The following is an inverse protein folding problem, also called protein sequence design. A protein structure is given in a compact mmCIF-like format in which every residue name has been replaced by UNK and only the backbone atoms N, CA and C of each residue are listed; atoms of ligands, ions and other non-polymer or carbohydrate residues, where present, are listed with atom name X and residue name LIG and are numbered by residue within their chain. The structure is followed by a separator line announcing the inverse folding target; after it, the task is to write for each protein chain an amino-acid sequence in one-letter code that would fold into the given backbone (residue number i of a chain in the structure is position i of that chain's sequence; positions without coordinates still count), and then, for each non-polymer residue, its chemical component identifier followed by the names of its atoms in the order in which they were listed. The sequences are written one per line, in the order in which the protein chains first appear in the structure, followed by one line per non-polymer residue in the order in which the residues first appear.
data_IF_552150426322
#
_entry.id   IF_552150426322
#
_cell.length_a   1.000
_cell.length_b   1.000
_cell.length_c   1.000
_cell.angle_alpha   90.00
_cell.angle_beta   90.00
_cell.angle_gamma   90.00
#
_symmetry.space_group_name_H-M   'P 1'
#
loop_
_entity.id
_entity.type
_entity.pdbx_description
1 polymer ?
#
# COMPACT_ATOMS: atom_id res chain seq x y z
N UNK A 1 21.17 0.51 4.28
CA UNK A 1 19.95 0.91 3.42
C UNK A 1 20.50 1.94 2.91
N UNK A 2 21.14 1.94 1.75
CA UNK A 2 21.74 3.38 0.87
C UNK A 2 20.60 4.17 0.47
N UNK A 3 19.86 5.28 0.52
CA UNK A 3 19.13 5.78 0.42
C UNK A 3 18.95 6.15 -1.28
N UNK A 4 18.31 5.54 -1.91
CA UNK A 4 18.61 6.05 -3.81
C UNK A 4 17.85 7.43 -3.69
N UNK A 5 18.85 8.49 -4.55
CA UNK A 5 18.70 9.83 -4.89
C UNK A 5 17.01 9.63 -5.49
N UNK A 6 16.60 10.77 -4.89
CA UNK A 6 14.81 10.56 -5.00
C UNK A 6 14.79 11.00 -6.48
N UNK A 7 15.56 11.07 -7.37
CA UNK A 7 15.37 12.39 -8.37
C UNK A 7 14.74 10.88 -10.08
N UNK A 8 15.82 9.86 -9.58
CA UNK A 8 15.07 8.58 -10.09
C UNK A 8 13.70 7.99 -10.20
N UNK A 9 12.99 8.31 -9.35
CA UNK A 9 11.50 8.17 -8.96
C UNK A 9 10.60 9.04 -9.70
N UNK A 10 11.12 10.21 -10.23
CA UNK A 10 10.30 11.46 -10.96
C UNK A 10 9.82 10.49 -12.58
N UNK A 11 10.30 9.93 -12.95
CA UNK A 11 9.62 9.28 -14.74
C UNK A 11 8.06 8.47 -14.04
N UNK A 12 8.12 7.41 -12.89
CA UNK A 12 7.21 6.73 -12.79
C UNK A 12 5.61 7.56 -11.98
N UNK A 13 5.79 7.95 -11.53
CA UNK A 13 4.50 8.62 -10.48
C UNK A 13 3.58 9.23 -11.41
N UNK A 14 3.25 8.56 -12.85
CA UNK A 14 2.25 9.80 -13.44
C UNK A 14 1.11 8.34 -13.55
N UNK A 15 0.71 7.34 -12.55
CA UNK A 15 -0.20 6.63 -12.15
C UNK A 15 -0.55 6.85 -10.43
N UNK A 16 -1.54 7.30 -10.35
CA UNK A 16 -2.61 7.37 -9.45
C UNK A 16 -2.22 8.72 -8.35
N UNK A 17 -2.49 9.64 -8.60
CA UNK A 17 -2.51 10.65 -7.71
C UNK A 17 -4.37 10.37 -7.03
N UNK A 18 -4.36 10.27 -5.91
CA UNK A 18 -5.62 10.07 -5.46
C UNK A 18 -6.17 11.68 -5.23
N UNK A 19 -6.88 12.54 -5.81
CA UNK A 19 -7.53 13.47 -6.10
C UNK A 19 -6.69 15.16 -6.90
N UNK A 20 -7.03 15.44 -8.05
CA UNK A 20 -7.80 16.77 -8.25
C UNK A 20 -8.57 16.88 -9.85
N UNK A 21 -9.46 17.40 -9.77
CA UNK A 21 -10.34 17.65 -11.27
C UNK A 21 -9.90 18.03 -12.08
N UNK A 22 -10.79 17.25 -13.36
CA UNK A 22 -11.71 17.34 -14.26
C UNK A 22 -11.21 18.61 -15.18
N UNK A 23 -10.59 18.40 -16.42
CA UNK A 23 -10.76 18.70 -18.18
C UNK A 23 -10.70 17.97 -18.92
N UNK A 24 -11.72 17.79 -19.33
CA UNK A 24 -11.80 16.20 -20.57
C UNK A 24 -11.49 16.96 -22.08
N UNK A 25 -10.99 16.89 -22.69
CA UNK A 25 -10.43 17.02 -23.80
C UNK A 25 -10.75 15.78 -24.18
N UNK A 26 -12.10 15.06 -25.40
CA UNK A 26 -12.41 14.24 -25.96
C UNK A 26 -11.26 14.16 -27.66
N UNK A 27 -10.76 12.99 -27.27
CA UNK A 27 -10.22 12.98 -28.77
C UNK A 27 -9.98 11.00 -29.27
N UNK A 28 -10.82 10.98 -29.78
CA UNK A 28 -11.13 9.04 -29.94
C UNK A 28 -10.49 9.01 -31.11
N UNK A 29 -9.17 8.64 -30.68
CA UNK A 29 -8.27 7.44 -31.86
C UNK A 29 -8.48 6.33 -31.33
N UNK A 30 -9.33 5.47 -31.74
CA UNK A 30 -8.91 3.78 -31.95
C UNK A 30 -7.00 3.30 -31.97
N UNK A 31 -6.25 3.66 -30.77
CA UNK A 31 -5.24 3.04 -30.61
C UNK A 31 -4.96 1.63 -29.55
N UNK A 32 -5.11 0.88 -30.31
CA UNK A 32 -5.13 -0.70 -29.88
C UNK A 32 -3.81 -0.28 -28.48
N UNK A 33 -4.51 -0.95 -27.52
CA UNK A 33 -4.03 -0.71 -26.13
C UNK A 33 -2.59 -1.09 -25.98
N UNK A 34 -1.90 -0.53 -25.93
CA UNK A 34 -0.06 -0.97 -25.59
C UNK A 34 -0.35 -1.61 -24.50
N UNK A 35 0.25 -3.18 -24.85
CA UNK A 35 0.28 -4.11 -23.56
C UNK A 35 1.46 -3.40 -22.37
N UNK A 36 0.88 -3.60 -21.85
CA UNK A 36 0.94 -2.79 -20.58
C UNK A 36 2.05 -3.84 -19.75
N UNK A 37 2.87 -4.18 -20.29
CA UNK A 37 4.09 -4.93 -19.95
C UNK A 37 4.87 -4.26 -19.15
N UNK A 38 4.20 -3.11 -18.16
CA UNK A 38 4.87 -2.88 -17.13
C UNK A 38 4.65 -3.94 -16.06
N UNK A 39 6.20 -4.37 -15.20
CA UNK A 39 6.50 -4.60 -14.28
C UNK A 39 5.47 -4.63 -13.02
N UNK A 40 4.74 -5.69 -12.74
CA UNK A 40 3.64 -5.16 -11.77
C UNK A 40 4.43 -5.95 -10.09
N UNK A 41 3.35 -5.31 -9.51
CA UNK A 41 3.65 -5.39 -7.69
C UNK A 41 3.35 -6.90 -7.70
N UNK A 42 3.85 -8.32 -7.14
CA UNK A 42 2.89 -9.22 -6.87
C UNK A 42 3.45 -9.56 -5.12
N UNK A 43 1.97 -10.29 -5.21
CA UNK A 43 1.98 -10.81 -3.21
C UNK A 43 2.53 -12.20 -3.65
N UNK A 44 2.92 -13.00 -2.81
CA UNK A 44 3.69 -13.88 -2.77
C UNK A 44 3.44 -14.51 -1.46
N UNK A 45 3.67 -15.98 -1.02
CA UNK A 45 3.82 -16.81 -0.34
C UNK A 45 1.92 -16.47 0.57
N UNK A 46 1.25 -17.35 -0.03
CA UNK A 46 -0.20 -17.06 0.67
C UNK A 46 -0.34 -18.27 1.51
N UNK A 47 -0.62 -17.85 2.65
CA UNK A 47 -1.16 -18.71 3.88
C UNK A 47 -2.05 -19.37 3.57
N UNK A 48 -2.81 -20.44 3.86
CA UNK A 48 -3.92 -20.97 3.52
C UNK A 48 -4.62 -21.15 4.96
N UNK A 49 -6.02 -21.52 4.95
CA UNK A 49 -7.02 -21.39 6.03
C UNK A 49 -7.93 -19.62 6.02
N UNK A 50 -7.51 -18.76 5.33
CA UNK A 50 -8.13 -17.40 5.37
C UNK A 50 -8.81 -17.73 4.12
N UNK A 51 -10.11 -17.73 4.27
CA UNK A 51 -11.27 -17.89 2.72
C UNK A 51 -12.11 -16.54 3.16
N UNK A 52 -12.08 -15.80 4.51
CA UNK A 52 -13.17 -14.81 4.44
C UNK A 52 -12.40 -13.35 5.63
N UNK A 53 -13.30 -11.96 5.42
CA UNK A 53 -12.85 -11.26 6.24
C UNK A 53 -12.92 -11.93 7.90
N UNK A 54 -13.73 -12.12 8.08
CA UNK A 54 -13.52 -12.54 9.05
C UNK A 54 -12.52 -13.16 9.79
N UNK A 55 -12.41 -14.35 9.15
CA UNK A 55 -10.83 -15.10 9.38
C UNK A 55 -9.52 -14.28 9.08
N UNK A 56 -9.33 -13.44 8.21
CA UNK A 56 -8.74 -12.42 8.21
C UNK A 56 -8.32 -11.35 9.80
N UNK A 57 -9.53 -11.42 9.96
CA UNK A 57 -9.32 -10.61 11.36
C UNK A 57 -8.57 -11.58 12.63
N UNK A 58 -9.12 -12.38 12.52
CA UNK A 58 -8.35 -13.56 13.34
C UNK A 58 -7.30 -13.82 13.47
N UNK A 59 -6.85 -14.16 11.73
CA UNK A 59 -4.99 -14.61 11.48
C UNK A 59 -3.97 -12.85 11.73
N UNK A 60 -4.47 -11.65 11.75
CA UNK A 60 -3.88 -10.70 11.81
C UNK A 60 -3.75 -10.43 13.33
N UNK A 61 -4.84 -11.21 14.44
CA UNK A 61 -5.26 -10.77 15.82
C UNK A 61 -5.82 -9.45 16.02
N UNK A 62 -6.95 -8.75 14.98
CA UNK A 62 -7.29 -7.67 15.10
C UNK A 62 -9.04 -7.87 15.54
N UNK A 63 -9.67 -7.39 16.09
CA UNK A 63 -11.11 -6.61 16.42
C UNK A 63 -11.46 -7.09 15.47
N UNK A 64 -12.72 -7.19 14.54
CA UNK A 64 -13.58 -7.07 13.52
C UNK A 64 -14.05 -5.29 13.50
N UNK A 65 -14.81 -5.15 14.44
CA UNK A 65 -14.71 -4.00 14.39
C UNK A 65 -14.31 -3.00 13.92
N UNK A 66 -13.04 -3.09 14.55
CA UNK A 66 -11.71 -1.71 13.74
C UNK A 66 -11.04 -2.27 12.61
N UNK A 67 -11.39 -3.57 12.18
CA UNK A 67 -10.96 -3.62 10.62
C UNK A 67 -12.08 -3.50 10.00
N UNK A 68 -13.40 -3.36 10.28
CA UNK A 68 -14.75 -3.42 9.52
C UNK A 68 -14.57 -1.58 9.32
N UNK A 69 -13.96 -1.11 10.34
CA UNK A 69 -13.74 0.70 10.70
C UNK A 69 -12.96 1.21 9.76
N UNK A 70 -11.38 0.64 9.59
CA UNK A 70 -10.45 1.22 8.87
C UNK A 70 -10.95 0.53 7.30
N UNK A 71 -11.38 -0.67 6.60
CA UNK A 71 -11.97 -0.64 5.64
C UNK A 71 -12.99 0.29 5.03
N UNK A 72 -13.89 0.31 5.86
CA UNK A 72 -15.64 1.27 5.41
C UNK A 72 -14.40 2.98 5.15
N UNK A 73 -13.70 3.30 5.82
CA UNK A 73 -12.69 4.38 6.05
C UNK A 73 -12.30 4.29 4.85
N UNK A 74 -11.37 3.19 4.19
CA UNK A 74 -10.92 3.40 2.69
C UNK A 74 -11.35 3.29 2.17
N UNK A 75 -12.61 2.75 2.06
CA UNK A 75 -13.58 2.35 0.32
C UNK A 75 -14.55 3.79 0.64
N UNK A 76 -14.52 4.59 1.50
CA UNK A 76 -15.34 5.99 1.48
C UNK A 76 -14.13 6.94 0.70
N UNK A 77 -12.50 6.74 1.22
CA UNK A 77 -11.65 7.42 0.35
C UNK A 77 -11.21 6.98 -1.24
N UNK A 78 -12.11 6.07 -1.53
CA UNK A 78 -11.41 5.66 -2.79
C UNK A 78 -12.76 6.12 -4.09
N UNK A 79 -12.23 6.58 -4.92
CA UNK A 79 -13.21 7.35 -6.03
C UNK A 79 -13.59 6.23 -6.83
N UNK A 80 -12.75 5.01 -6.97
CA UNK A 80 -13.38 4.17 -8.46
C UNK A 80 -14.96 3.16 -8.02
N UNK A 81 -15.92 4.33 -8.26
CA UNK A 81 -17.54 3.92 -8.26
C UNK A 81 -17.37 1.94 -8.24
N UNK A 82 -16.43 1.63 -9.86
CA UNK A 82 -17.20 0.24 -10.59
C UNK A 82 -16.10 -0.92 -9.12
N UNK A 83 -15.76 -0.67 -8.59
CA UNK A 83 -14.77 -1.67 -7.83
C UNK A 83 -14.76 -1.44 -6.63
N UNK A 84 -16.23 -1.05 -5.84
CA UNK A 84 -15.93 -0.64 -4.52
C UNK A 84 -16.18 -1.61 -3.46
N UNK A 85 -15.44 -1.98 -2.53
CA UNK A 85 -15.84 -2.82 -2.06
C UNK A 85 -17.81 -2.58 -1.00
N UNK A 86 -18.33 -3.55 -0.44
CA UNK A 86 -19.58 -2.63 0.01
C UNK A 86 -19.10 -1.44 1.76
N UNK A 87 -19.59 -0.86 1.84
CA UNK A 87 -19.97 0.17 2.58
C UNK A 87 -20.37 -0.14 3.87
N UNK A 88 -21.38 -1.46 3.97
CA UNK A 88 -22.07 -1.97 5.30
C UNK A 88 -20.99 -3.38 5.84
N UNK A 89 -20.49 -2.84 7.25
CA UNK A 89 -19.95 -4.15 7.85
C UNK A 89 -20.39 -5.15 7.85
N UNK A 90 -21.53 -5.73 8.11
CA UNK A 90 -22.67 -6.53 7.86
C UNK A 90 -21.89 -7.57 6.88
N UNK A 91 -22.13 -6.96 5.55
CA UNK A 91 -21.45 -7.51 4.35
C UNK A 91 -20.29 -7.51 4.24
N UNK A 92 -19.30 -6.75 4.26
CA UNK A 92 -17.34 -6.96 4.27
C UNK A 92 -17.39 -8.54 5.29
N UNK A 93 -17.72 -8.61 5.98
CA UNK A 93 -17.78 -10.20 6.96
C UNK A 93 -17.32 -11.20 6.14
N UNK A 94 -18.11 -11.00 5.60
CA UNK A 94 -18.07 -12.98 4.75
C UNK A 94 -17.83 -12.60 3.17
N UNK A 95 -17.22 -11.29 3.01
CA UNK A 95 -16.59 -11.27 1.38
C UNK A 95 -15.20 -12.71 1.49
N UNK A 96 -14.91 -13.07 0.33
CA UNK A 96 -13.83 -13.98 0.19
C UNK A 96 -12.47 -13.13 0.04
N UNK A 97 -11.85 -13.60 1.02
CA UNK A 97 -10.28 -12.91 1.50
C UNK A 97 -9.06 -14.10 1.65
N UNK A 98 -7.96 -13.51 0.98
CA UNK A 98 -6.63 -14.74 0.71
C UNK A 98 -5.25 -13.44 1.63
N UNK A 99 -4.90 -14.42 2.34
CA UNK A 99 -3.61 -13.90 3.14
C UNK A 99 -2.60 -14.04 2.54
N UNK A 100 -1.48 -12.80 2.84
CA UNK A 100 0.12 -13.45 2.01
C UNK A 100 1.04 -12.66 3.04
N UNK A 101 2.04 -13.21 2.42
CA UNK A 101 3.58 -13.00 3.30
C UNK A 101 5.11 -11.96 2.73
N UNK A 102 4.20 -11.99 1.64
CA UNK A 102 5.38 -11.22 1.00
C UNK A 102 5.20 -10.21 -0.22
N UNK A 103 5.34 -9.11 -0.27
CA UNK A 103 5.09 -7.99 -2.10
C UNK A 103 6.33 -7.97 -2.49
N UNK A 104 6.53 -8.37 -3.68
CA UNK A 104 7.47 -8.15 -4.79
C UNK A 104 7.05 -6.88 -5.44
N UNK A 105 8.70 -5.68 -5.18
CA UNK A 105 7.68 -4.51 -6.13
C UNK A 105 9.08 -4.28 -6.63
N UNK A 106 8.92 -4.28 -8.20
CA UNK A 106 9.80 -3.87 -9.36
C UNK A 106 9.82 -2.24 -8.93
N UNK A 107 11.29 -2.38 -9.03
CA UNK A 107 12.01 -0.55 -8.48
C UNK A 107 13.21 -0.83 -9.75
N UNK A 108 12.96 0.42 -10.77
CA UNK A 108 14.27 0.68 -11.90
C UNK A 108 15.69 0.59 -11.11
N UNK A 109 16.48 0.01 -12.10
CA UNK A 109 17.66 -0.28 -11.75
C UNK A 109 18.28 1.49 -11.50
N UNK A 110 18.89 1.83 -10.84
CA UNK A 110 19.62 3.11 -10.52
C UNK A 110 20.78 3.50 -12.10
N UNK A 111 21.42 2.42 -12.66
CA UNK A 111 22.27 2.50 -13.19
C UNK A 111 21.32 2.03 -14.72
N UNK A 112 20.81 1.26 -14.85
CA UNK A 112 20.13 0.66 -16.00
C UNK A 112 18.57 1.17 -15.92
N UNK A 113 18.23 2.02 -16.66
CA UNK A 113 16.71 2.47 -16.85
C UNK A 113 16.07 1.50 -17.89
N UNK A 114 16.34 0.67 -18.25
CA UNK A 114 15.09 -0.63 -18.89
C UNK A 114 15.26 -2.09 -17.72
N UNK A 115 15.99 -1.96 -16.32
CA UNK A 115 15.87 -2.94 -15.72
C UNK A 115 15.66 -2.43 -14.96
N UNK A 116 14.74 -3.14 -14.22
CA UNK A 116 14.11 -3.84 -12.63
C UNK A 116 14.53 -4.64 -11.97
N UNK A 117 15.37 -4.16 -10.76
CA UNK A 117 15.91 -5.02 -9.70
C UNK A 117 13.73 -5.26 -8.40
N UNK A 118 14.24 -6.56 -8.32
CA UNK A 118 13.00 -6.66 -7.41
C UNK A 118 13.23 -6.65 -5.79
N UNK A 119 12.74 -5.89 -5.02
CA UNK A 119 12.67 -5.51 -3.60
C UNK A 119 11.13 -6.39 -3.64
N UNK A 120 11.84 -7.21 -1.98
CA UNK A 120 10.69 -7.78 -1.52
C UNK A 120 10.78 -7.81 0.03
N UNK A 121 9.35 -7.01 0.33
CA UNK A 121 9.37 -6.82 1.49
C UNK A 121 8.58 -7.82 1.88
N UNK A 122 8.77 -7.96 3.28
CA UNK A 122 7.80 -9.19 4.03
C UNK A 122 7.35 -8.99 5.06
N UNK A 123 6.01 -9.56 5.33
CA UNK A 123 5.16 -9.14 6.65
C UNK A 123 4.33 -10.49 6.96
N UNK A 124 4.95 -11.20 8.08
CA UNK A 124 4.56 -12.29 8.73
C UNK A 124 3.68 -12.04 10.01
N UNK A 125 3.30 -11.18 10.21
CA UNK A 125 2.21 -10.27 11.16
C UNK A 125 2.92 -11.01 12.75
N UNK A 126 2.35 -12.43 13.37
CA UNK A 126 2.93 -12.41 14.71
C UNK A 126 3.78 -13.90 14.09
N UNK A 127 3.46 -14.66 13.36
CA UNK A 127 4.13 -15.86 12.91
C UNK A 127 5.84 -15.45 12.64
N UNK A 128 6.33 -16.47 13.29
CA UNK A 128 8.16 -16.32 13.84
C UNK A 128 8.49 -16.50 11.74
N UNK A 129 9.68 -16.14 11.90
CA UNK A 129 10.23 -16.05 10.49
C UNK A 129 11.29 -16.57 11.17
N UNK A 130 11.70 -17.81 10.12
CA UNK A 130 13.29 -18.29 10.36
C UNK A 130 13.42 -19.09 11.49
N UNK A 131 12.90 -19.48 12.66
CA UNK A 131 13.03 -19.42 13.95
C UNK A 131 13.39 -17.93 14.58
N UNK A 132 13.33 -17.00 14.19
CA UNK A 132 13.51 -15.96 14.57
C UNK A 132 11.90 -15.14 14.86
N UNK A 133 11.70 -14.03 16.06
CA UNK A 133 10.45 -13.33 15.60
C UNK A 133 9.96 -12.55 14.29
N UNK A 134 8.35 -12.34 14.73
CA UNK A 134 7.82 -11.44 13.72
C UNK A 134 8.46 -10.61 12.84
N UNK A 135 8.37 -10.88 11.37
CA UNK A 135 9.02 -10.11 10.23
C UNK A 135 7.99 -9.26 9.99
N UNK A 136 8.37 -7.79 10.30
CA UNK A 136 6.91 -6.85 9.10
C UNK A 136 7.77 -5.94 9.04
N UNK A 137 8.28 -5.97 7.81
CA UNK A 137 9.46 -4.78 7.37
C UNK A 137 8.93 -3.38 6.74
N UNK A 138 9.34 -2.37 7.11
CA UNK A 138 9.24 -0.78 6.87
C UNK A 138 8.98 -0.72 5.46
N UNK A 139 8.08 -0.13 5.07
CA UNK A 139 7.52 0.66 3.53
C UNK A 139 7.30 1.97 3.43
N UNK A 140 7.95 2.65 2.26
CA UNK A 140 7.29 4.48 2.17
C UNK A 140 6.12 4.06 1.12
N UNK A 141 5.11 4.64 1.50
CA UNK A 141 3.72 4.63 1.39
C UNK A 141 3.40 6.50 0.29
N UNK A 142 3.12 6.65 -0.78
CA UNK A 142 2.41 8.08 -1.09
C UNK A 142 0.98 8.10 -0.64
N UNK A 143 1.09 9.34 0.29
CA UNK A 143 -0.18 9.48 1.09
C UNK A 143 -0.78 10.83 0.96
N UNK A 144 0.15 11.23 0.05
CA UNK A 144 0.02 12.80 -0.49
C UNK A 144 0.30 13.14 -1.81
N UNK A 145 0.27 14.54 -2.21
CA UNK A 145 1.10 15.80 -3.20
C UNK A 145 2.36 15.55 -2.98
N UNK A 146 2.98 15.79 -3.55
CA UNK A 146 4.50 16.75 -3.65
C UNK A 146 5.36 17.49 -2.60
N UNK A 147 4.06 18.40 -2.52
CA UNK A 147 3.98 19.46 -1.87
C UNK A 147 4.00 19.26 0.50
N UNK A 148 3.54 17.81 -0.17
CA UNK A 148 3.58 17.57 1.53
C UNK A 148 4.70 16.78 2.11
N UNK A 149 4.92 16.82 3.71
CA UNK A 149 5.86 16.41 4.03
C UNK A 149 7.62 16.52 3.86
N UNK A 150 7.53 18.10 3.19
CA UNK A 150 8.62 18.37 2.99
C UNK A 150 9.60 17.61 2.18
N UNK A 151 10.89 17.07 2.79
CA UNK A 151 11.91 16.64 2.04
C UNK A 151 10.80 14.90 1.33
N UNK A 152 9.92 14.51 2.45
CA UNK A 152 9.39 13.21 1.68
C UNK A 152 8.76 13.43 0.62
N UNK A 153 8.50 14.27 0.54
CA UNK A 153 7.32 15.01 -0.99
C UNK A 153 6.35 13.76 -1.39
N UNK A 154 5.19 13.88 -0.03
CA UNK A 154 3.71 13.40 0.07
C UNK A 154 3.83 11.78 0.32
N UNK A 155 5.37 11.71 0.87
CA UNK A 155 5.53 9.91 1.35
C UNK A 155 5.92 9.94 2.55
N UNK A 156 5.32 8.79 3.45
CA UNK A 156 5.57 8.65 4.33
C UNK A 156 6.32 6.67 4.78
N UNK A 157 6.59 6.94 6.22
CA UNK A 157 7.30 5.53 6.44
C UNK A 157 6.01 4.55 7.34
N UNK A 158 5.85 3.52 6.61
CA UNK A 158 4.76 2.85 7.37
C UNK A 158 5.37 1.09 7.98
N UNK A 159 5.00 0.54 8.69
CA UNK A 159 5.22 -0.64 8.99
C UNK A 159 4.06 -1.70 8.13
N UNK A 160 4.82 -2.37 7.40
CA UNK A 160 4.43 -3.04 6.68
C UNK A 160 3.26 -4.01 8.23
N UNK A 161 2.33 -4.53 7.93
CA UNK A 161 0.97 -5.41 9.33
C UNK A 161 0.36 -6.76 8.63
N UNK A 162 -0.05 -6.96 7.58
CA UNK A 162 -0.46 -7.30 6.86
C UNK A 162 -0.53 -7.20 5.42
N UNK A 163 -0.93 -8.20 4.04
CA UNK A 163 -0.65 -8.05 2.80
C UNK A 163 -1.94 -8.99 2.44
N UNK A 164 -3.20 -9.05 1.72
CA UNK A 164 -4.11 -9.34 1.34
C UNK A 164 -5.10 -8.94 0.32
N UNK A 165 -5.80 -9.85 -0.29
CA UNK A 165 -7.21 -9.99 -1.13
C UNK A 165 -8.45 -10.01 -0.48
N UNK A 166 -9.07 -8.71 -1.04
CA UNK A 166 -10.84 -8.96 -0.42
C UNK A 166 -11.22 -9.14 -1.95
N UNK A 167 -12.26 -10.56 -2.46
CA UNK A 167 -12.96 -10.28 -3.23
C UNK A 167 -14.25 -9.80 -3.29
N UNK A 168 -14.65 -8.71 -4.10
CA UNK A 168 -16.48 -8.49 -4.37
C UNK A 168 -16.94 -9.28 -5.34
N UNK A 169 -18.03 -10.37 -4.70
CA UNK A 169 -18.32 -11.13 -5.59
C UNK A 169 -19.54 -10.63 -6.52
N UNK A 170 -19.90 -10.06 -6.22
CA UNK A 170 -20.98 -8.77 -7.08
C UNK A 170 -20.36 -7.98 -7.83
N UNK A 171 -19.29 -7.45 -7.97
CA UNK A 171 -18.80 -6.52 -8.63
C UNK A 171 -17.59 -6.94 -9.73
N UNK A 172 -17.26 -8.67 -8.99
CA UNK A 172 -16.14 -9.08 -9.90
C UNK A 172 -14.81 -8.59 -9.50
N UNK A 173 -14.69 -8.13 -8.87
CA UNK A 173 -13.56 -7.28 -8.69
C UNK A 173 -12.62 -7.61 -7.04
N UNK A 174 -11.20 -7.72 -7.53
CA UNK A 174 -10.72 -8.15 -6.62
C UNK A 174 -9.82 -6.74 -6.06
N UNK A 175 -9.71 -6.14 -4.36
CA UNK A 175 -8.78 -5.37 -4.15
C UNK A 175 -7.49 -6.25 -3.69
N UNK A 176 -6.70 -5.43 -3.94
CA UNK A 176 -5.08 -5.85 -3.28
C UNK A 176 -4.47 -4.51 -2.80
N UNK A 177 -4.49 -5.10 -0.73
CA UNK A 177 -4.27 -4.47 0.34
C UNK A 177 -3.47 -4.80 0.80
N UNK A 178 -2.72 -3.45 1.43
CA UNK A 178 -1.97 -3.38 2.54
C UNK A 178 -2.49 -2.75 3.85
N UNK A 179 -2.39 -3.55 5.05
CA UNK A 179 -2.44 -2.90 6.32
C UNK A 179 -1.23 -2.56 6.66
N UNK A 180 -0.80 -1.30 7.14
CA UNK A 180 0.16 -0.73 7.63
C UNK A 180 -0.17 0.21 8.56
N UNK A 181 1.15 0.48 9.23
CA UNK A 181 1.15 1.16 10.87
C UNK A 181 1.91 2.47 10.37
N UNK A 182 1.27 3.27 9.97
CA UNK A 182 1.69 4.63 9.65
C UNK A 182 2.48 5.57 10.57
N UNK A 183 3.98 5.90 10.43
CA UNK A 183 4.77 6.59 11.36
C UNK A 183 4.13 8.33 10.63
N UNK A 184 4.54 8.75 12.09
CA UNK A 184 4.82 10.16 11.86
C UNK A 184 5.96 10.90 11.26
N UNK A 185 6.42 12.13 10.78
CA UNK A 185 7.41 12.06 10.41
C UNK A 185 7.55 13.61 11.41
N UNK A 186 9.48 13.01 11.86
CA UNK A 186 9.08 14.44 13.02
C UNK A 186 9.68 15.50 12.34
N UNK A 187 10.15 16.98 12.57
CA UNK A 187 10.17 18.17 11.76
C UNK A 187 9.31 17.87 10.65
N UNK A 188 8.34 17.89 10.33
CA UNK A 188 7.33 17.96 9.04
C UNK A 188 8.08 17.17 8.12
N UNK A 189 9.21 16.14 8.20
CA UNK A 189 9.60 15.54 7.38
C UNK A 189 10.56 15.92 6.64
N UNK A 190 11.42 16.95 7.45
CA UNK A 190 12.51 17.79 6.76
C UNK A 190 13.49 16.96 7.30
N UNK A 191 15.02 17.26 6.94
CA UNK A 191 16.01 16.45 7.25
C UNK A 191 16.45 17.00 8.50
N UNK A 192 16.76 16.07 9.72
CA UNK A 192 17.62 16.76 10.87
C UNK A 192 19.17 17.24 10.81
N UNK A 193 19.21 18.58 10.70
CA UNK A 193 20.73 19.24 10.23
C UNK A 193 21.93 18.79 10.48
N UNK A 194 21.82 17.88 11.97
CA UNK A 194 23.04 17.03 12.32
C UNK A 194 23.44 16.05 11.70
N UNK A 195 22.10 14.86 11.82
CA UNK A 195 22.25 13.71 11.06
C UNK A 195 22.33 13.61 9.54
N UNK A 196 21.58 14.19 9.08
CA UNK A 196 21.09 14.22 7.64
C UNK A 196 19.98 13.13 6.96
N UNK A 197 19.65 12.95 8.54
CA UNK A 197 18.84 11.91 8.34
C UNK A 197 17.46 12.39 8.60
N UNK A 198 16.04 11.85 7.75
CA UNK A 198 14.64 12.29 7.99
C UNK A 198 14.02 11.45 9.60
N UNK A 199 13.66 11.91 10.52
CA UNK A 199 13.38 11.07 11.99
C UNK A 199 11.33 10.58 12.16
N UNK A 200 11.44 9.79 12.22
CA UNK A 200 9.85 9.46 12.44
C UNK A 200 9.69 8.78 14.08
N UNK A 201 8.42 8.76 14.24
CA UNK A 201 7.79 8.26 15.44
C UNK A 201 6.54 8.04 14.98
N UNK A 202 6.24 6.86 16.24
CA UNK A 202 4.91 6.73 16.46
C UNK A 202 4.00 7.66 16.74
N UNK A 203 2.84 7.80 16.02
CA UNK A 203 1.90 8.88 15.59
C UNK A 203 1.55 8.21 17.55
N UNK A 204 1.05 9.55 18.17
CA UNK A 204 0.49 9.97 19.15
C UNK A 204 -0.95 10.06 19.35
N UNK A 205 -1.55 10.24 17.92
CA UNK A 205 -2.65 10.87 18.03
C UNK A 205 -3.45 9.88 16.78
N UNK A 206 -4.90 9.33 17.18
CA UNK A 206 -5.89 8.92 16.21
C UNK A 206 -5.11 7.61 15.91
N UNK A 207 -5.87 6.98 15.14
CA UNK A 207 -5.53 5.19 14.42
C UNK A 207 -4.21 5.76 13.94
N UNK A 208 -3.14 4.64 13.85
CA UNK A 208 -2.05 4.59 13.06
C UNK A 208 -1.98 3.59 12.09
N UNK A 209 -3.30 2.72 12.42
CA UNK A 209 -3.30 1.53 11.31
C UNK A 209 -4.30 2.17 9.42
N UNK A 210 -3.78 1.74 8.80
CA UNK A 210 -4.59 2.10 7.73
C UNK A 210 -4.42 1.17 6.87
N UNK A 211 -5.62 1.12 5.94
CA UNK A 211 -5.37 0.29 4.64
C UNK A 211 -4.74 0.98 3.25
N UNK A 212 -4.42 0.70 2.93
CA UNK A 212 -4.11 1.31 1.37
C UNK A 212 -4.07 -0.23 0.00
N UNK A 213 -4.28 0.68 -1.48
CA UNK A 213 -3.81 -0.45 -2.66
C UNK A 213 -2.42 -0.72 -2.42
N UNK A 214 -2.17 -1.95 -3.09
CA UNK A 214 -0.72 -2.31 -2.96
C UNK A 214 -0.06 -0.86 -4.10
N UNK A 215 -0.47 -0.51 -5.17
CA UNK A 215 -0.37 0.26 -6.01
C UNK A 215 0.44 2.09 -5.25
N UNK A 216 0.03 1.66 -4.26
CA UNK A 216 0.17 3.32 -3.44
C UNK A 216 1.75 2.99 -2.63
N UNK A 217 2.05 1.64 -2.36
CA UNK A 217 3.59 1.47 -1.52
C UNK A 217 4.79 1.50 -2.39
N UNK A 218 5.81 1.95 -2.29
CA UNK A 218 7.14 2.50 -3.37
C UNK A 218 8.08 1.56 -2.60
N UNK A 219 8.76 1.16 -3.51
CA UNK A 219 9.92 0.30 -3.90
C UNK A 219 11.23 1.25 -3.48
#
# INVERSE_FOLDING_TARGET
MRLLTIEALRKIDNAVVLGNTGVRTKNNRIQSAPSDDSPRRVLKGWIPDVGTVIELCRALEIAYDDMAAVLVTHIRRTAVENRRLPVDPSELRFLPAERFTMLEIPVLDFQETDVFQIHRVRCTGKLSFRNTGARNDWVWIQVGGLDLYGDLRGRTVARLLGLFKIGNVRAGAVSRLAMVQVLEPVNGGRFHEFSGHIRVRKRTTGRDVMIIEIGVVVG
#
